data_IF_658348921052
#
_entry.id   IF_658348921052
#
_cell.length_a   1.000
_cell.length_b   1.000
_cell.length_c   1.000
_cell.angle_alpha   90.00
_cell.angle_beta   90.00
_cell.angle_gamma   90.00
#
_symmetry.space_group_name_H-M   'P 1'
#
loop_
_entity.id
_entity.type
_entity.pdbx_description
1 polymer ?
#
# COMPACT_ATOMS: atom_id res chain seq x y z
N UNK A 1 55.85 40.76 -3.44
CA UNK A 1 54.35 40.00 -3.44
C UNK A 1 55.21 38.25 -3.90
N UNK A 2 54.47 37.32 -2.94
CA UNK A 2 54.40 36.41 -3.20
C UNK A 2 53.31 35.80 -2.20
N UNK A 3 52.12 35.03 -2.81
CA UNK A 3 51.27 34.68 -2.49
C UNK A 3 51.38 33.20 -1.50
N UNK A 4 51.00 32.79 -0.43
CA UNK A 4 50.69 31.51 0.00
C UNK A 4 49.33 31.35 0.62
N UNK A 5 48.26 29.77 0.08
CA UNK A 5 47.50 30.11 0.28
C UNK A 5 46.73 28.92 1.77
N UNK A 6 46.30 28.91 2.18
CA UNK A 6 45.20 28.72 3.43
C UNK A 6 45.09 27.23 2.69
N UNK A 7 45.51 26.58 3.60
CA UNK A 7 45.23 24.79 3.21
C UNK A 7 43.91 24.61 4.50
N UNK A 8 42.57 24.13 3.85
CA UNK A 8 41.61 23.74 4.46
C UNK A 8 41.69 22.42 4.48
N UNK A 9 41.80 22.05 5.73
CA UNK A 9 42.43 20.54 5.50
C UNK A 9 40.80 20.02 6.28
N UNK A 10 40.39 19.34 4.79
CA UNK A 10 39.06 18.51 4.75
C UNK A 10 39.24 17.49 6.09
N UNK A 11 37.88 17.55 7.37
CA UNK A 11 37.30 17.11 7.95
C UNK A 11 35.77 17.07 7.59
N UNK A 12 35.75 15.75 6.57
CA UNK A 12 34.87 15.02 5.97
C UNK A 12 34.18 14.51 7.20
N UNK A 13 32.64 14.88 7.87
CA UNK A 13 32.23 14.46 8.70
C UNK A 13 31.50 13.31 8.19
N UNK A 14 32.04 11.93 8.00
CA UNK A 14 30.56 11.28 7.35
C UNK A 14 30.03 10.81 8.81
N UNK A 15 28.95 11.80 8.35
CA UNK A 15 27.43 10.78 8.76
C UNK A 15 27.18 10.25 7.28
N UNK A 16 26.87 8.52 8.37
CA UNK A 16 27.34 7.30 7.39
C UNK A 16 25.49 7.58 6.92
N UNK A 17 25.70 8.05 5.50
CA UNK A 17 24.34 7.78 4.22
C UNK A 17 23.66 6.77 4.62
N UNK A 18 22.77 6.83 5.53
CA UNK A 18 21.54 6.13 6.00
C UNK A 18 20.99 5.71 4.20
N UNK A 19 21.67 4.63 3.66
CA UNK A 19 20.50 4.35 2.68
C UNK A 19 19.26 5.03 2.52
N UNK A 20 19.21 5.60 1.11
CA UNK A 20 17.85 5.85 0.90
C UNK A 20 17.17 4.49 1.18
N UNK A 21 16.12 4.33 2.30
CA UNK A 21 15.37 3.21 2.50
C UNK A 21 14.14 3.44 1.05
N UNK A 22 14.66 2.60 0.35
CA UNK A 22 13.77 1.97 -1.37
C UNK A 22 12.77 1.39 -0.13
N UNK A 23 12.05 2.44 0.11
CA UNK A 23 10.44 1.72 0.81
C UNK A 23 10.43 1.45 -0.01
N UNK A 24 9.92 -0.15 -0.95
CA UNK A 24 9.36 -0.49 -2.11
C UNK A 24 8.12 -0.27 -1.72
N UNK A 25 7.80 1.22 -2.76
CA UNK A 25 6.62 1.60 -3.32
C UNK A 25 5.61 0.40 -3.72
N UNK A 26 4.59 0.24 -3.06
CA UNK A 26 4.21 -1.36 -3.40
C UNK A 26 3.60 -1.14 -5.12
N UNK A 27 4.95 -1.71 -6.11
CA UNK A 27 4.36 -1.76 -7.22
C UNK A 27 3.24 -2.21 -7.76
N UNK A 28 2.54 -2.94 -6.38
CA UNK A 28 0.80 -3.39 -6.91
C UNK A 28 0.08 -2.63 -7.84
N UNK A 29 -0.73 -3.07 -8.94
CA UNK A 29 -1.74 -2.02 -8.76
C UNK A 29 -3.11 -2.88 -7.68
N UNK A 30 -4.18 -1.63 -6.56
CA UNK A 30 -4.76 -1.45 -5.47
C UNK A 30 -5.80 -2.40 -6.26
N UNK A 31 -6.15 -3.51 -5.48
CA UNK A 31 -7.17 -4.10 -5.52
C UNK A 31 -8.84 -2.98 -5.16
N UNK A 32 -9.33 -3.01 -6.14
CA UNK A 32 -10.86 -2.78 -6.21
C UNK A 32 -11.84 -3.48 -5.56
N UNK A 33 -12.61 -3.09 -4.24
CA UNK A 33 -13.64 -4.49 -3.81
C UNK A 33 -15.19 -3.62 -3.36
N UNK A 34 -15.76 -4.25 -4.24
CA UNK A 34 -17.61 -3.92 -4.28
C UNK A 34 -18.14 -4.13 -3.25
N UNK A 35 -18.17 -3.76 -1.97
CA UNK A 35 -18.91 -4.43 -0.39
C UNK A 35 -20.23 -3.83 -0.72
N UNK A 36 -21.44 -5.39 -1.17
CA UNK A 36 -22.46 -5.39 -1.26
C UNK A 36 -23.51 -5.81 -0.29
N UNK A 37 -24.23 -5.32 0.43
CA UNK A 37 -24.94 -5.53 1.37
C UNK A 37 -26.74 -6.03 1.15
N UNK A 38 -27.07 -5.44 -0.28
CA UNK A 38 -28.13 -5.67 -1.30
C UNK A 38 -28.92 -4.22 -0.18
N UNK A 39 -28.32 -3.58 0.79
CA UNK A 39 -28.82 -2.96 1.66
C UNK A 39 -28.10 -1.22 1.89
N UNK A 40 -26.84 -1.96 1.01
CA UNK A 40 -26.07 -0.48 1.34
C UNK A 40 -24.41 -0.96 0.11
N UNK A 41 -24.02 -0.32 -0.55
CA UNK A 41 -23.01 -0.61 -1.69
C UNK A 41 -21.80 0.44 -1.06
N UNK A 42 -20.66 -0.04 -1.18
CA UNK A 42 -19.62 1.05 -0.66
C UNK A 42 -18.43 0.41 -1.69
N UNK A 43 -17.61 0.92 -1.98
CA UNK A 43 -16.78 0.89 -2.73
C UNK A 43 -15.19 1.05 -2.05
N UNK A 44 -14.58 -0.06 -1.81
CA UNK A 44 -13.38 -0.02 -0.66
C UNK A 44 -12.22 -0.36 -1.69
N UNK A 45 -10.78 0.22 -1.83
CA UNK A 45 -9.87 0.19 -2.12
C UNK A 45 -8.33 -0.09 -1.09
N UNK A 46 -8.14 -1.51 -1.59
CA UNK A 46 -7.03 -2.35 -0.74
C UNK A 46 -5.64 -2.03 -1.37
N UNK A 47 -4.97 -1.72 -0.55
CA UNK A 47 -3.54 -1.58 -1.25
C UNK A 47 -2.95 -2.26 -1.88
N UNK A 48 -1.89 -2.23 -2.71
CA UNK A 48 -1.36 -2.65 -3.47
C UNK A 48 -0.34 -3.86 -2.87
N UNK A 49 -0.40 -4.47 -2.92
CA UNK A 49 0.12 -6.11 -2.38
C UNK A 49 -0.10 -6.73 -1.38
N UNK A 50 -1.51 -6.42 -1.52
CA UNK A 50 -2.72 -7.32 -0.50
C UNK A 50 -3.33 -8.25 -1.38
N UNK A 51 -2.68 -10.14 -1.38
CA UNK A 51 -3.85 -11.01 -2.33
C UNK A 51 -5.43 -10.76 -1.77
N UNK A 52 -6.19 -10.31 -2.41
CA UNK A 52 -7.32 -10.27 -2.38
C UNK A 52 -8.40 -11.32 -3.47
N UNK A 53 -8.54 -12.43 -2.93
CA UNK A 53 -8.97 -13.70 -4.15
C UNK A 53 -10.65 -13.63 -3.17
N UNK A 54 -11.42 -14.33 -3.99
CA UNK A 54 -12.39 -15.35 -3.36
C UNK A 54 -12.46 -16.07 -2.43
N UNK A 55 -13.22 -15.91 -1.27
CA UNK A 55 -12.60 -16.51 -0.17
C UNK A 55 -12.22 -15.78 0.67
N UNK A 56 -11.44 -14.68 0.37
CA UNK A 56 -10.82 -13.52 1.50
C UNK A 56 -12.08 -13.09 2.18
N UNK A 57 -12.15 -13.26 3.89
CA UNK A 57 -12.89 -12.26 4.24
C UNK A 57 -12.05 -11.07 5.22
N UNK A 58 -12.53 -10.21 5.45
CA UNK A 58 -12.17 -9.01 5.88
C UNK A 58 -13.09 -8.32 6.74
N UNK A 59 -12.70 -7.35 7.73
CA UNK A 59 -13.76 -6.45 8.73
C UNK A 59 -13.79 -5.21 8.02
N UNK A 60 -14.75 -4.94 8.10
CA UNK A 60 -15.48 -3.46 7.17
C UNK A 60 -16.89 -2.99 8.21
N UNK A 61 -16.51 -1.83 9.18
CA UNK A 61 -17.74 -1.15 9.94
C UNK A 61 -18.38 -2.19 10.42
N UNK A 62 -17.16 -3.22 12.07
CA UNK A 62 -17.84 -4.21 12.63
C UNK A 62 -18.36 -5.42 11.76
N UNK A 63 -18.77 -5.23 10.63
CA UNK A 63 -19.11 -6.35 9.85
C UNK A 63 -18.07 -7.34 9.57
N UNK A 64 -17.94 -8.89 9.44
CA UNK A 64 -17.40 -10.13 8.57
C UNK A 64 -17.81 -9.76 7.06
N UNK A 65 -16.97 -9.42 6.18
CA UNK A 65 -17.21 -9.46 5.06
C UNK A 65 -16.33 -10.64 3.86
N UNK A 66 -17.08 -11.49 2.88
CA UNK A 66 -16.32 -12.53 2.17
C UNK A 66 -16.39 -11.96 0.76
N UNK A 67 -15.13 -12.10 -0.13
CA UNK A 67 -15.14 -11.36 -1.51
C UNK A 67 -16.11 -12.70 -1.87
N UNK A 68 -16.98 -12.59 -2.46
CA UNK A 68 -17.89 -13.87 -3.67
C UNK A 68 -17.36 -14.01 -4.54
N UNK A 69 -16.67 -12.99 -5.64
CA UNK A 69 -16.41 -13.04 -7.05
C UNK A 69 -15.34 -11.80 -7.02
N UNK A 70 -15.79 -12.20 -8.74
CA UNK A 70 -15.05 -10.38 -9.48
C UNK A 70 -15.44 -10.22 -10.36
N UNK A 71 -15.86 -9.22 -11.11
CA UNK A 71 -16.46 -8.52 -12.27
C UNK A 71 -15.74 -8.70 -13.30
N UNK A 72 -16.08 -9.05 -14.81
CA UNK A 72 -15.16 -8.50 -15.54
C UNK A 72 -14.02 -7.21 -15.82
N UNK A 73 -14.41 -6.85 -14.87
CA UNK A 73 -13.35 -5.05 -15.11
C UNK A 73 -12.20 -5.87 -14.20
N UNK A 74 -12.11 -6.80 -13.76
CA UNK A 74 -11.25 -6.46 -12.67
C UNK A 74 -11.61 -6.53 -10.73
N UNK A 75 -12.90 -5.83 -10.89
CA UNK A 75 -13.06 -5.09 -9.49
C UNK A 75 -13.89 -6.73 -8.53
N UNK A 76 -13.42 -6.58 -7.42
CA UNK A 76 -13.86 -7.81 -6.67
C UNK A 76 -15.44 -7.25 -6.02
N UNK A 77 -15.93 -8.66 -5.43
CA UNK A 77 -17.23 -8.22 -4.83
C UNK A 77 -17.18 -8.77 -3.55
N UNK A 78 -17.72 -8.01 -2.76
CA UNK A 78 -17.57 -8.73 -1.05
C UNK A 78 -19.39 -8.33 -0.68
N UNK A 79 -19.50 -9.72 -0.28
CA UNK A 79 -21.38 -9.92 0.62
C UNK A 79 -20.68 -10.05 2.49
N UNK A 80 -22.04 -9.66 3.12
CA UNK A 80 -21.66 -10.01 4.79
C UNK A 80 -21.48 -11.31 4.87
N UNK A 81 -21.11 -11.85 5.47
CA UNK A 81 -20.48 -13.39 6.17
C UNK A 81 -21.94 -13.35 6.64
N UNK A 82 -23.27 -14.16 6.47
CA UNK A 82 -23.93 -14.68 7.44
C UNK A 82 -22.96 -15.97 8.55
N UNK A 83 -23.10 -15.57 9.75
CA UNK A 83 -22.52 -16.65 10.53
C UNK A 83 -23.91 -17.61 11.08
#
# INVERSE_FOLDING_TARGET
MKLMTPHIIGGAQLHSAGRPECTRRPTGRSTLVIADSGATVELLVFPSGEAVDRGTRFRYRGTIWEITGKRDSGIMVAEPSRH
#
